data_IF_949849634872
#
_entry.id   IF_949849634872
#
_cell.length_a   1.000
_cell.length_b   1.000
_cell.length_c   1.000
_cell.angle_alpha   90.00
_cell.angle_beta   90.00
_cell.angle_gamma   90.00
#
_symmetry.space_group_name_H-M   'P 1'
#
loop_
_entity.id
_entity.type
_entity.pdbx_description
1 polymer ?
#
# COMPACT_ATOMS: atom_id res chain seq x y z
N UNK A 1 -3.16 -59.50 -15.15
CA UNK A 1 -2.35 -58.91 -15.01
C UNK A 1 -2.04 -57.54 -16.21
N UNK A 2 -2.37 -56.21 -15.94
CA UNK A 2 -2.72 -55.62 -15.50
C UNK A 2 -2.83 -54.29 -15.69
N UNK A 3 -4.56 -54.10 -15.99
CA UNK A 3 -4.68 -52.64 -16.66
C UNK A 3 -4.58 -51.33 -15.94
N UNK A 4 -4.33 -52.18 -14.44
CA UNK A 4 -3.46 -50.94 -13.37
C UNK A 4 -2.19 -50.15 -13.57
N UNK A 5 -1.27 -50.61 -14.31
CA UNK A 5 -0.05 -50.11 -14.94
C UNK A 5 0.14 -48.69 -15.78
N UNK A 6 -1.03 -49.02 -16.70
CA UNK A 6 -1.39 -47.41 -17.54
C UNK A 6 -1.74 -46.56 -16.61
N UNK A 7 -3.02 -46.31 -15.83
CA UNK A 7 -2.96 -45.62 -14.46
C UNK A 7 -2.67 -45.16 -13.87
N UNK A 8 -1.59 -45.83 -13.46
CA UNK A 8 -0.32 -45.16 -12.57
C UNK A 8 0.60 -44.39 -13.31
N UNK A 9 1.24 -44.71 -14.62
CA UNK A 9 1.64 -43.82 -15.50
C UNK A 9 1.30 -42.23 -15.96
N UNK A 10 0.09 -42.09 -16.15
CA UNK A 10 -0.75 -40.81 -16.40
C UNK A 10 -0.90 -40.62 -15.33
N UNK A 11 -0.62 -40.47 -13.93
CA UNK A 11 -1.64 -40.01 -12.55
C UNK A 11 -0.12 -39.25 -12.11
N UNK A 12 1.28 -40.15 -12.65
CA UNK A 12 2.93 -39.07 -12.14
C UNK A 12 3.31 -38.18 -13.16
N UNK A 13 2.26 -38.02 -14.19
CA UNK A 13 2.64 -36.94 -15.36
C UNK A 13 1.77 -35.58 -14.63
N UNK A 14 1.13 -35.88 -14.20
CA UNK A 14 -0.09 -34.81 -13.88
C UNK A 14 0.43 -33.92 -11.78
N UNK A 15 1.62 -34.47 -11.62
CA UNK A 15 2.10 -33.85 -10.50
C UNK A 15 3.29 -33.13 -10.14
N UNK A 16 3.39 -33.03 -11.27
CA UNK A 16 5.20 -32.48 -11.65
C UNK A 16 5.43 -31.30 -12.48
N UNK A 17 3.94 -30.71 -12.76
CA UNK A 17 4.16 -29.56 -13.27
C UNK A 17 3.12 -28.83 -12.62
N UNK A 18 4.02 -28.30 -11.08
CA UNK A 18 3.99 -26.64 -10.85
C UNK A 18 4.61 -26.16 -11.28
N UNK A 19 4.00 -24.92 -12.00
CA UNK A 19 4.42 -23.80 -13.15
C UNK A 19 5.53 -23.30 -11.48
N UNK A 20 6.41 -23.61 -11.53
CA UNK A 20 7.48 -23.27 -11.10
C UNK A 20 7.45 -21.32 -11.89
N UNK A 21 7.10 -20.36 -10.97
CA UNK A 21 7.02 -19.20 -11.86
C UNK A 21 8.45 -18.67 -11.21
N UNK A 22 8.94 -18.84 -12.20
CA UNK A 22 10.29 -18.05 -11.81
C UNK A 22 10.22 -16.82 -11.67
N UNK A 23 10.50 -15.78 -10.61
CA UNK A 23 10.15 -14.53 -10.57
C UNK A 23 11.50 -14.21 -10.93
N UNK A 24 11.47 -14.48 -12.29
CA UNK A 24 12.39 -13.65 -13.78
C UNK A 24 12.02 -12.02 -12.97
N UNK A 25 13.00 -11.37 -13.11
CA UNK A 25 13.66 -10.24 -13.12
C UNK A 25 12.64 -9.43 -14.27
N UNK A 26 11.65 -9.28 -13.70
CA UNK A 26 10.61 -7.91 -14.28
C UNK A 26 10.92 -6.67 -13.23
N UNK A 27 12.05 -5.96 -14.27
CA UNK A 27 12.15 -4.75 -13.84
C UNK A 27 10.80 -3.53 -13.43
N UNK A 28 10.11 -3.90 -12.29
CA UNK A 28 8.80 -3.45 -12.13
C UNK A 28 8.29 -2.63 -12.67
N UNK A 29 7.30 -2.84 -13.05
CA UNK A 29 5.91 -1.61 -12.89
C UNK A 29 6.18 -0.65 -12.03
N UNK A 30 6.47 -1.61 -10.65
CA UNK A 30 6.73 -0.84 -9.17
C UNK A 30 7.38 0.39 -9.52
N UNK A 31 8.40 0.10 -9.66
CA UNK A 31 9.21 1.13 -9.58
C UNK A 31 10.10 1.91 -10.39
N UNK A 32 10.43 3.30 -10.83
CA UNK A 32 10.63 3.47 -11.70
C UNK A 32 12.15 3.31 -12.17
N UNK A 33 12.37 3.29 -13.86
CA UNK A 33 13.82 3.00 -14.53
C UNK A 33 14.92 4.15 -14.18
N UNK A 34 13.96 5.30 -13.96
CA UNK A 34 14.83 6.54 -13.80
C UNK A 34 14.29 7.49 -12.79
N UNK A 35 14.82 8.40 -11.67
CA UNK A 35 14.39 9.01 -10.92
C UNK A 35 15.35 10.47 -10.79
N UNK A 36 15.05 11.53 -10.84
CA UNK A 36 16.02 12.86 -11.08
C UNK A 36 15.32 13.60 -10.41
N UNK A 37 15.73 14.34 -9.55
CA UNK A 37 15.38 16.55 -9.29
C UNK A 37 15.33 17.27 -10.16
N UNK A 38 14.73 18.42 -10.49
CA UNK A 38 14.92 19.47 -11.65
C UNK A 38 14.36 20.77 -10.73
N UNK A 39 15.05 21.36 -10.26
CA UNK A 39 14.55 22.88 -9.94
C UNK A 39 13.67 23.78 -11.57
N UNK A 40 12.92 24.37 -11.15
CA UNK A 40 11.79 24.65 -12.33
C UNK A 40 11.88 26.29 -12.13
N UNK A 41 11.71 26.72 -10.71
CA UNK A 41 11.38 28.43 -10.73
C UNK A 41 11.46 28.54 -8.67
N UNK A 42 10.89 29.54 -8.59
CA UNK A 42 11.19 30.01 -7.47
C UNK A 42 9.56 29.91 -6.99
N UNK A 43 9.11 29.93 -5.76
CA UNK A 43 7.77 29.43 -5.18
C UNK A 43 7.19 31.24 -5.43
N UNK A 44 5.79 31.37 -5.37
CA UNK A 44 5.32 32.72 -5.23
C UNK A 44 4.92 32.91 -3.95
N UNK A 45 4.83 31.88 -2.62
CA UNK A 45 3.83 31.90 -1.67
C UNK A 45 5.25 31.58 -0.45
N UNK A 46 6.28 31.37 -0.91
CA UNK A 46 7.38 30.92 0.25
C UNK A 46 8.88 31.69 -0.94
N UNK A 47 10.10 31.82 0.14
CA UNK A 47 11.58 31.97 -0.15
C UNK A 47 12.06 30.76 -0.95
N UNK A 48 11.12 29.93 -0.78
CA UNK A 48 11.47 28.14 -1.62
C UNK A 48 11.67 28.48 -3.27
N UNK A 49 12.51 27.18 -3.48
CA UNK A 49 12.49 26.72 -5.24
C UNK A 49 11.20 25.71 -5.12
N UNK A 50 10.73 25.94 -6.54
CA UNK A 50 9.79 25.28 -7.26
C UNK A 50 10.44 23.87 -7.79
N UNK A 51 10.24 22.38 -7.23
CA UNK A 51 10.88 21.20 -7.50
C UNK A 51 10.04 20.66 -8.33
N UNK A 52 10.57 19.67 -8.90
CA UNK A 52 10.23 18.69 -9.94
C UNK A 52 10.78 17.32 -9.87
N UNK A 53 10.09 16.37 -9.13
CA UNK A 53 10.84 15.28 -9.08
C UNK A 53 10.18 14.58 -10.42
N UNK A 54 10.97 13.61 -11.07
CA UNK A 54 10.69 13.27 -12.28
C UNK A 54 11.03 11.82 -11.98
N UNK A 55 9.91 10.99 -12.40
CA UNK A 55 10.23 9.91 -12.65
C UNK A 55 9.73 8.87 -14.04
N UNK A 56 10.76 7.94 -14.65
CA UNK A 56 10.27 7.33 -15.73
C UNK A 56 10.18 6.08 -15.64
N UNK A 57 8.95 5.56 -15.99
CA UNK A 57 8.69 4.10 -15.78
C UNK A 57 8.44 3.81 -17.92
N UNK A 58 8.40 2.41 -17.96
CA UNK A 58 8.75 1.73 -19.11
C UNK A 58 7.74 2.69 -20.48
N UNK A 59 7.19 2.89 -20.34
CA UNK A 59 6.40 4.09 -21.36
C UNK A 59 5.66 5.42 -20.78
N UNK A 60 5.95 6.11 -19.82
CA UNK A 60 5.53 7.12 -19.13
C UNK A 60 6.32 8.12 -18.22
N UNK A 61 6.11 9.32 -18.61
CA UNK A 61 6.99 9.80 -17.74
C UNK A 61 6.03 10.44 -16.30
N UNK A 62 6.31 10.77 -15.43
CA UNK A 62 5.44 11.35 -13.96
C UNK A 62 6.43 12.09 -13.89
N UNK A 63 5.74 13.45 -13.54
CA UNK A 63 6.58 14.26 -12.70
C UNK A 63 5.72 15.22 -11.79
N UNK A 64 6.31 15.27 -10.56
CA UNK A 64 5.54 15.48 -8.87
C UNK A 64 5.95 16.67 -9.29
N UNK A 65 5.66 17.72 -9.11
CA UNK A 65 5.91 19.31 -8.79
C UNK A 65 5.41 19.46 -7.19
N UNK A 66 6.49 19.69 -6.44
CA UNK A 66 6.13 20.51 -5.33
C UNK A 66 6.73 22.08 -4.95
N UNK A 67 5.71 22.90 -4.75
CA UNK A 67 5.67 23.91 -4.42
C UNK A 67 5.88 24.12 -3.03
N UNK A 68 7.18 24.50 -2.34
CA UNK A 68 7.65 24.62 -0.99
C UNK A 68 6.44 25.54 0.06
N UNK A 69 5.82 26.82 -0.85
CA UNK A 69 5.05 27.45 -0.33
C UNK A 69 3.73 27.21 -0.12
N UNK A 70 3.02 26.27 -0.98
CA UNK A 70 1.56 25.50 -1.23
C UNK A 70 1.97 24.25 0.08
N UNK A 71 1.73 24.55 1.42
CA UNK A 71 1.52 23.48 2.29
C UNK A 71 1.14 22.25 1.99
N UNK A 72 1.59 20.97 1.61
CA UNK A 72 0.08 19.98 1.19
C UNK A 72 -0.54 19.96 0.33
N UNK A 73 0.36 20.50 -1.11
CA UNK A 73 -0.28 20.60 -2.32
C UNK A 73 0.73 20.16 -3.41
N UNK A 74 0.57 18.66 -4.02
CA UNK A 74 1.23 17.84 -4.74
C UNK A 74 0.85 17.95 -6.37
N UNK A 75 1.68 18.40 -7.33
CA UNK A 75 0.87 18.23 -8.38
C UNK A 75 1.56 17.39 -9.59
N UNK A 76 0.59 16.29 -9.75
CA UNK A 76 0.87 15.13 -10.17
C UNK A 76 1.15 15.49 -12.23
N UNK A 77 1.76 15.35 -13.12
CA UNK A 77 2.24 15.27 -14.50
C UNK A 77 2.56 14.13 -15.00
N UNK A 78 1.43 13.80 -15.81
CA UNK A 78 1.87 12.13 -16.80
C UNK A 78 1.79 12.69 -18.33
N UNK A 79 2.95 12.21 -18.95
CA UNK A 79 3.24 11.90 -20.20
C UNK A 79 3.57 10.69 -20.54
N UNK A 80 3.46 10.12 -21.96
CA UNK A 80 3.75 9.42 -22.65
C UNK A 80 5.64 9.25 -22.81
N UNK A 81 5.92 8.37 -22.74
CA UNK A 81 7.71 8.38 -22.86
C UNK A 81 7.67 7.23 -24.23
N UNK A 82 8.66 8.28 -24.73
CA UNK A 82 9.42 7.97 -25.95
C UNK A 82 11.00 7.59 -25.70
N UNK A 83 11.81 6.58 -26.58
CA UNK A 83 13.47 7.13 -26.27
C UNK A 83 13.79 7.89 -27.42
N UNK A 84 12.65 8.81 -28.06
CA UNK A 84 13.51 9.94 -28.96
C UNK A 84 13.65 10.93 -27.60
N UNK A 85 12.72 11.20 -26.73
CA UNK A 85 12.47 12.07 -26.07
C UNK A 85 13.89 12.41 -25.16
N UNK A 86 14.07 13.80 -24.69
CA UNK A 86 14.94 14.52 -24.37
C UNK A 86 14.27 14.15 -22.64
N UNK A 87 14.58 13.65 -21.80
CA UNK A 87 14.36 13.68 -20.58
C UNK A 87 14.15 14.25 -20.15
N UNK A 88 15.55 15.04 -19.59
CA UNK A 88 15.68 16.86 -18.78
C UNK A 88 14.60 17.61 -19.70
N UNK A 89 14.87 17.72 -20.57
CA UNK A 89 13.19 18.72 -21.08
C UNK A 89 12.61 17.91 -20.63
N UNK A 90 12.07 17.09 -20.76
CA UNK A 90 10.17 16.50 -20.98
C UNK A 90 10.17 16.92 -18.96
N UNK A 91 11.22 16.27 -18.49
CA UNK A 91 10.91 16.77 -17.08
C UNK A 91 10.97 18.33 -16.34
N UNK A 92 11.65 19.08 -16.57
CA UNK A 92 11.82 20.20 -17.04
C UNK A 92 10.22 21.29 -17.28
N UNK A 93 9.58 20.83 -17.92
CA UNK A 93 8.53 21.20 -19.06
C UNK A 93 7.23 20.91 -18.00
N UNK A 94 6.12 21.95 -17.35
CA UNK A 94 4.89 21.39 -16.78
C UNK A 94 3.89 21.40 -17.73
N UNK A 95 3.97 21.10 -18.83
CA UNK A 95 2.65 20.95 -20.23
C UNK A 95 2.77 19.53 -20.77
N UNK A 96 1.47 19.41 -20.48
CA UNK A 96 0.54 18.05 -21.24
C UNK A 96 0.67 17.43 -20.16
N UNK A 97 -0.14 15.75 -19.96
CA UNK A 97 -1.72 16.03 -20.78
C UNK A 97 -3.19 15.65 -19.75
N UNK A 98 -3.14 15.34 -18.76
CA UNK A 98 -3.12 15.08 -17.09
C UNK A 98 -3.03 16.11 -15.93
N UNK A 99 -3.32 17.03 -15.29
CA UNK A 99 -3.14 17.52 -14.16
C UNK A 99 -3.92 16.66 -13.48
N UNK A 100 -3.40 16.40 -12.50
CA UNK A 100 -4.07 16.11 -10.95
C UNK A 100 -3.45 16.94 -9.83
N UNK A 101 -3.97 17.50 -8.92
CA UNK A 101 -3.72 18.28 -7.77
C UNK A 101 -4.16 17.49 -6.64
N UNK A 102 -3.54 17.05 -5.83
CA UNK A 102 -3.43 16.60 -4.46
C UNK A 102 -3.61 17.40 -2.93
N UNK A 103 -4.88 17.44 -2.54
CA UNK A 103 -5.09 18.72 -1.24
C UNK A 103 -4.16 17.51 -0.42
N UNK A 104 -3.97 17.87 0.49
CA UNK A 104 -3.22 17.45 1.58
C UNK A 104 -1.65 17.06 1.12
N UNK A 105 -0.73 16.67 2.57
CA UNK A 105 0.71 16.12 1.87
C UNK A 105 0.85 14.94 1.34
N UNK A 106 0.24 14.98 0.21
CA UNK A 106 -0.36 13.56 -0.82
C UNK A 106 1.46 13.59 -1.72
N UNK A 107 2.44 12.39 -0.97
CA UNK A 107 2.99 11.87 -1.30
C UNK A 107 3.23 10.88 -2.78
N UNK A 108 3.84 11.02 -4.27
CA UNK A 108 3.88 10.04 -4.84
C UNK A 108 4.54 8.94 -4.59
N UNK A 109 4.28 7.79 -4.39
CA UNK A 109 4.69 6.70 -3.96
C UNK A 109 5.13 5.65 -5.17
N UNK A 110 4.59 5.54 -6.13
CA UNK A 110 4.49 4.51 -7.20
C UNK A 110 3.74 4.53 -8.29
N UNK A 111 3.81 4.30 -9.39
CA UNK A 111 3.00 3.84 -10.64
C UNK A 111 2.69 2.28 -10.81
N UNK A 112 2.38 1.36 -11.44
CA UNK A 112 1.85 -0.07 -11.35
C UNK A 112 1.12 -0.34 -12.70
N UNK A 113 1.48 -0.08 -13.75
CA UNK A 113 0.53 -0.04 -15.07
C UNK A 113 -0.09 1.13 -14.59
N UNK A 114 -1.25 1.32 -15.09
CA UNK A 114 -2.52 2.33 -14.81
C UNK A 114 -3.03 2.88 -13.78
N UNK A 115 -1.86 2.21 -12.59
CA UNK A 115 -2.01 2.98 -11.41
C UNK A 115 -1.19 4.02 -10.93
N UNK A 116 -1.90 4.76 -10.21
CA UNK A 116 -0.85 5.90 -9.17
C UNK A 116 -1.31 5.07 -7.77
N UNK A 117 -0.19 5.49 -6.92
CA UNK A 117 -0.27 5.37 -5.57
C UNK A 117 0.31 6.29 -4.85
N UNK A 118 -0.76 7.01 -4.26
CA UNK A 118 -0.12 7.99 -3.73
C UNK A 118 -0.49 8.09 -1.85
N UNK A 119 0.60 8.35 -1.15
CA UNK A 119 0.72 8.26 0.26
C UNK A 119 0.40 9.61 0.93
N UNK A 120 -1.05 9.53 1.72
CA UNK A 120 -0.97 11.11 2.31
C UNK A 120 -0.67 11.20 3.54
N UNK A 121 -1.15 12.03 4.64
CA UNK A 121 -0.24 12.38 5.53
C UNK A 121 -0.03 11.11 6.52
N UNK A 122 0.23 11.21 7.75
CA UNK A 122 0.39 10.13 8.91
C UNK A 122 -0.91 10.24 9.77
N UNK A 123 -1.56 9.38 9.75
CA UNK A 123 -2.86 9.51 10.95
C UNK A 123 -2.89 8.78 12.34
N UNK A 124 -1.25 9.02 12.38
CA UNK A 124 -0.98 8.91 14.26
C UNK A 124 0.20 7.67 14.39
N UNK A 125 1.02 8.13 14.19
CA UNK A 125 2.73 7.75 14.63
C UNK A 125 2.88 6.26 13.97
N UNK A 126 1.80 5.53 13.54
CA UNK A 126 1.79 3.90 13.21
C UNK A 126 0.98 3.77 11.36
N UNK A 127 0.56 4.83 11.21
CA UNK A 127 -0.69 4.60 10.16
C UNK A 127 -0.91 5.53 9.29
N UNK A 128 -0.55 5.50 7.62
CA UNK A 128 -0.93 6.28 6.83
C UNK A 128 -2.04 6.35 6.19
N UNK A 129 -2.60 6.99 5.59
CA UNK A 129 -3.52 6.95 4.34
C UNK A 129 -3.02 6.66 3.21
N UNK A 130 -3.97 6.00 2.14
CA UNK A 130 -3.10 5.90 0.93
C UNK A 130 -4.23 5.40 -0.22
N UNK A 131 -3.76 6.24 -1.39
CA UNK A 131 -5.04 6.55 -1.94
C UNK A 131 -3.88 5.59 -3.56
N UNK A 132 -5.35 5.13 -4.08
CA UNK A 132 -4.87 4.50 -5.35
C UNK A 132 -6.10 5.15 -6.55
N UNK A 133 -5.54 5.62 -7.64
CA UNK A 133 -5.99 6.18 -8.92
C UNK A 133 -5.47 5.26 -10.03
N UNK A 134 -6.61 5.33 -10.87
CA UNK A 134 -6.51 4.94 -12.24
C UNK A 134 -6.32 5.92 -12.92
N UNK A 135 -5.14 5.82 -14.07
CA UNK A 135 -4.97 6.80 -14.96
C UNK A 135 -6.25 6.40 -16.27
N UNK A 136 -6.26 6.78 -16.97
CA UNK A 136 -7.61 6.86 -18.22
C UNK A 136 -6.64 7.81 -19.27
N UNK A 137 -7.02 7.96 -20.73
CA UNK A 137 -6.67 8.87 -21.34
C UNK A 137 -6.71 10.32 -21.65
N UNK A 138 -7.59 10.58 -20.81
CA UNK A 138 -7.79 12.01 -20.64
C UNK A 138 -7.89 12.58 -18.83
N UNK A 139 -8.10 11.68 -18.09
CA UNK A 139 -8.34 11.71 -16.45
C UNK A 139 -7.83 11.00 -15.91
N UNK A 140 -7.65 10.98 -14.25
CA UNK A 140 -7.25 10.14 -12.72
C UNK A 140 -8.03 10.41 -12.17
N UNK A 141 -8.42 8.85 -12.04
CA UNK A 141 -9.50 8.86 -10.84
C UNK A 141 -9.41 7.82 -9.74
N UNK A 142 -9.56 8.76 -8.59
CA UNK A 142 -9.98 8.26 -7.21
C UNK A 142 -10.56 6.12 -7.20
N UNK A 143 -9.85 5.61 -7.00
CA UNK A 143 -10.81 3.99 -7.09
C UNK A 143 -10.62 3.00 -6.08
N UNK A 144 -9.53 3.43 -4.95
CA UNK A 144 -9.38 3.17 -3.50
C UNK A 144 -8.47 3.70 -2.62
N UNK A 145 -8.87 4.14 -1.64
CA UNK A 145 -8.25 4.82 -0.45
C UNK A 145 -8.54 3.34 0.81
N UNK A 146 -7.51 3.69 1.57
CA UNK A 146 -7.34 2.98 2.92
C UNK A 146 -6.17 3.49 3.55
N UNK A 147 -6.74 3.06 5.18
CA UNK A 147 -5.13 3.02 5.80
C UNK A 147 -4.25 2.22 5.86
N UNK A 148 -2.80 2.38 5.52
CA UNK A 148 -2.04 0.93 6.01
C UNK A 148 -1.07 1.38 7.05
N UNK A 149 -0.25 0.47 8.10
CA UNK A 149 0.97 0.43 8.63
C UNK A 149 1.92 1.65 7.78
N UNK A 150 2.74 1.56 8.67
CA UNK A 150 3.75 3.26 7.67
C UNK A 150 5.05 2.29 7.47
N UNK A 151 5.53 1.31 8.09
CA UNK A 151 6.80 0.75 7.78
C UNK A 151 6.49 -0.64 7.07
N UNK A 152 5.60 -0.96 6.71
CA UNK A 152 5.39 -2.19 5.83
C UNK A 152 4.80 -1.65 4.52
N UNK A 153 5.90 -2.49 3.62
CA UNK A 153 5.82 -1.91 2.05
C UNK A 153 4.76 -2.86 1.43
N UNK A 154 3.93 -2.21 0.37
CA UNK A 154 3.08 -2.98 -0.54
C UNK A 154 3.64 -3.95 -0.87
N UNK A 155 3.50 -5.44 -1.42
CA UNK A 155 3.43 -6.33 -2.34
C UNK A 155 2.43 -6.51 -3.57
N UNK A 156 2.85 -5.91 -4.53
CA UNK A 156 2.54 -6.22 -5.45
C UNK A 156 2.38 -7.52 -6.55
N UNK A 157 1.17 -8.42 -6.71
CA UNK A 157 1.31 -9.55 -7.58
C UNK A 157 0.48 -9.51 -9.12
N UNK A 158 1.41 -9.31 -10.09
CA UNK A 158 0.95 -9.72 -11.42
C UNK A 158 0.54 -10.83 -11.81
N UNK A 159 -0.93 -11.20 -12.09
CA UNK A 159 -1.44 -12.22 -12.46
C UNK A 159 -1.42 -11.62 -14.47
N UNK A 160 -0.50 -12.48 -14.95
CA UNK A 160 -0.55 -12.41 -16.48
C UNK A 160 -0.45 -10.93 -16.85
N UNK A 161 -1.01 -10.47 -17.68
CA UNK A 161 -0.39 -8.97 -18.30
C UNK A 161 -1.93 -7.78 -17.90
N UNK A 162 -2.68 -8.49 -17.23
CA UNK A 162 -3.77 -7.47 -16.76
C UNK A 162 -4.12 -7.65 -14.95
N UNK A 163 -4.08 -8.53 -14.47
CA UNK A 163 -4.85 -7.75 -13.18
C UNK A 163 -3.61 -8.05 -12.09
N UNK A 164 -3.54 -6.95 -11.67
CA UNK A 164 -2.53 -6.60 -10.64
C UNK A 164 -3.09 -6.85 -9.11
N UNK A 165 -2.96 -7.82 -8.39
CA UNK A 165 -3.24 -7.96 -6.78
C UNK A 165 -2.58 -6.86 -6.33
N UNK A 166 -2.42 -6.52 -4.97
CA UNK A 166 -2.62 -5.60 -3.99
C UNK A 166 -2.48 -6.12 -2.73
N UNK A 167 -1.14 -6.64 -1.99
CA UNK A 167 -0.94 -7.28 -0.92
C UNK A 167 -0.25 -5.89 0.42
N UNK A 168 -1.25 -6.06 1.55
CA UNK A 168 -0.67 -4.77 2.38
C UNK A 168 -1.33 -4.63 3.84
N UNK A 169 -0.52 -4.36 4.83
CA UNK A 169 -0.86 -3.94 6.32
C UNK A 169 -2.02 -3.09 6.48
N UNK A 170 -3.27 -3.50 6.45
CA UNK A 170 -4.42 -2.78 6.85
C UNK A 170 -4.93 -2.23 8.50
N UNK A 171 -4.61 -0.90 8.35
CA UNK A 171 -5.36 -0.52 9.61
C UNK A 171 -7.02 -1.17 9.78
N UNK A 172 -6.90 -2.36 11.22
CA UNK A 172 -8.68 -2.53 11.15
C UNK A 172 -9.25 -0.89 12.23
N UNK A 173 -10.90 -1.10 11.87
CA UNK A 173 -11.49 -0.36 12.33
C UNK A 173 -11.62 -0.73 13.78
N UNK A 174 -11.14 -0.09 15.04
CA UNK A 174 -10.91 -0.09 16.41
C UNK A 174 -11.32 0.99 17.23
N UNK A 175 -12.68 1.27 17.24
CA UNK A 175 -13.39 1.86 18.19
C UNK A 175 -13.70 2.13 19.47
N UNK A 176 -12.54 1.31 20.52
CA UNK A 176 -12.75 -0.04 21.42
C UNK A 176 -10.83 0.88 22.19
N UNK A 177 -11.38 0.94 23.60
CA UNK A 177 -10.79 0.55 24.78
C UNK A 177 -10.57 -0.40 25.09
N UNK A 178 -9.25 -1.32 24.49
CA UNK A 178 -9.44 -2.69 24.88
C UNK A 178 -8.06 -2.98 25.68
N UNK A 179 -8.66 -3.17 26.64
CA UNK A 179 -7.46 -3.36 28.13
C UNK A 179 -6.58 -5.24 27.05
N UNK A 180 -5.36 -5.49 26.79
CA UNK A 180 -4.82 -6.21 26.39
C UNK A 180 -4.73 -7.32 27.57
N UNK A 181 -4.52 -6.66 28.96
CA UNK A 181 -4.04 -7.52 30.05
C UNK A 181 -5.36 -8.16 30.72
N UNK A 182 -6.42 -7.77 30.63
CA UNK A 182 -7.88 -8.77 31.10
C UNK A 182 -8.16 -9.70 30.23
N UNK A 183 -7.91 -10.93 30.53
CA UNK A 183 -8.32 -12.32 29.35
C UNK A 183 -9.78 -11.85 29.12
N UNK A 184 -10.92 -11.35 29.81
CA UNK A 184 -12.59 -11.30 29.38
C UNK A 184 -12.83 -10.25 28.77
N UNK A 185 -11.64 -8.90 29.25
CA UNK A 185 -11.88 -7.78 28.13
C UNK A 185 -11.36 -7.88 26.70
N UNK A 186 -10.20 -8.82 26.53
CA UNK A 186 -9.40 -9.23 25.47
C UNK A 186 -10.26 -10.26 24.41
N UNK A 187 -11.18 -11.11 24.87
CA UNK A 187 -11.85 -11.97 23.83
C UNK A 187 -13.35 -10.96 23.55
N UNK A 188 -13.60 -10.34 24.43
CA UNK A 188 -14.74 -9.15 23.75
C UNK A 188 -14.26 -8.32 22.98
N UNK A 189 -12.84 -7.86 23.32
CA UNK A 189 -12.38 -6.92 21.98
C UNK A 189 -11.80 -8.09 20.70
N UNK A 190 -11.47 -9.15 20.87
CA UNK A 190 -11.38 -9.72 19.51
C UNK A 190 -12.71 -9.81 18.84
N UNK A 191 -13.73 -10.27 19.44
CA UNK A 191 -15.39 -10.52 19.07
C UNK A 191 -15.94 -9.40 18.05
N UNK A 192 -15.00 -7.85 18.75
CA UNK A 192 -16.13 -6.65 18.36
C UNK A 192 -14.92 -5.98 17.42
N UNK A 193 -13.65 -6.41 17.42
CA UNK A 193 -12.65 -6.09 15.90
C UNK A 193 -13.17 -6.80 15.04
N UNK A 194 -13.56 -8.52 14.84
CA UNK A 194 -14.08 -8.87 13.67
C UNK A 194 -14.99 -8.74 13.32
N UNK A 195 -16.36 -8.03 14.38
CA UNK A 195 -17.45 -7.75 13.65
C UNK A 195 -17.53 -5.86 12.93
N UNK A 196 -16.26 -5.40 13.72
CA UNK A 196 -16.60 -3.82 12.83
C UNK A 196 -15.85 -3.88 11.98
N UNK A 197 -14.71 -4.58 11.21
CA UNK A 197 -14.40 -5.44 9.69
C UNK A 197 -14.82 -6.14 9.60
N UNK A 198 -16.11 -6.48 9.26
CA UNK A 198 -16.94 -7.57 8.74
C UNK A 198 -16.08 -8.82 8.69
N UNK A 199 -15.27 -9.17 9.72
CA UNK A 199 -14.14 -10.21 9.57
C UNK A 199 -15.19 -11.47 10.04
N UNK A 200 -15.08 -12.52 9.36
CA UNK A 200 -15.60 -13.76 9.87
C UNK A 200 -15.80 -14.07 11.15
N UNK A 201 -16.69 -14.45 12.53
CA UNK A 201 -16.32 -14.90 13.90
C UNK A 201 -15.66 -15.43 14.50
N UNK A 202 -15.35 -16.56 13.01
CA UNK A 202 -14.67 -17.79 13.11
C UNK A 202 -13.16 -17.53 13.08
N UNK A 203 -12.82 -16.65 12.35
CA UNK A 203 -11.98 -16.31 12.38
C UNK A 203 -10.67 -15.91 13.58
N UNK A 204 -9.42 -17.16 13.82
CA UNK A 204 -9.18 -16.83 14.78
C UNK A 204 -7.35 -15.66 14.56
N UNK A 205 -7.46 -14.76 15.12
CA UNK A 205 -7.12 -13.66 14.90
C UNK A 205 -5.99 -14.09 16.24
N UNK A 206 -4.51 -14.05 15.80
CA UNK A 206 -3.39 -14.41 16.83
C UNK A 206 -2.80 -13.24 17.33
N UNK A 207 -3.06 -12.77 18.41
CA UNK A 207 -2.56 -11.15 19.34
C UNK A 207 -1.38 -11.86 20.14
N UNK A 208 -0.59 -13.40 20.03
CA UNK A 208 0.81 -13.50 21.00
C UNK A 208 1.73 -12.87 20.89
N UNK A 209 1.46 -11.77 19.42
CA UNK A 209 2.84 -11.07 19.45
C UNK A 209 2.19 -9.77 20.38
N UNK A 210 1.04 -9.44 20.01
CA UNK A 210 1.07 -7.74 20.75
C UNK A 210 0.48 -8.55 22.04
N UNK A 211 0.31 -9.17 22.44
CA UNK A 211 0.72 -9.62 24.11
C UNK A 211 1.78 -9.36 24.84
N UNK A 212 2.83 -10.33 24.23
CA UNK A 212 4.55 -10.00 24.42
C UNK A 212 4.56 -8.61 24.10
N UNK A 213 4.71 -7.64 23.26
CA UNK A 213 5.33 -6.01 22.95
C UNK A 213 4.73 -5.59 23.80
N UNK A 214 3.03 -5.50 24.44
CA UNK A 214 2.62 -4.89 25.85
C UNK A 214 3.12 -5.19 27.28
N UNK A 215 3.73 -6.79 26.98
CA UNK A 215 4.32 -7.27 28.56
C UNK A 215 5.78 -6.56 28.79
N UNK A 216 6.29 -6.46 27.68
CA UNK A 216 7.89 -6.34 27.76
C UNK A 216 7.40 -4.68 28.39
N UNK A 217 6.72 -3.95 27.69
CA UNK A 217 6.96 -2.90 27.98
C UNK A 217 6.01 -2.23 29.40
N UNK A 218 4.72 -3.42 30.02
CA UNK A 218 4.47 -2.52 31.21
C UNK A 218 5.24 -3.35 32.58
N UNK A 219 6.51 -3.75 32.06
CA UNK A 219 7.38 -4.04 33.20
C UNK A 219 8.02 -2.20 33.81
N UNK A 220 7.71 -1.02 33.40
CA UNK A 220 7.54 0.14 33.66
C UNK A 220 6.49 0.63 35.07
N UNK A 221 6.78 0.90 35.32
CA UNK A 221 5.85 1.61 36.37
C UNK A 221 4.87 2.66 35.75
N UNK A 222 5.48 3.49 35.20
CA UNK A 222 5.08 4.72 34.41
C UNK A 222 3.75 4.26 33.23
N UNK A 223 3.82 3.15 32.64
CA UNK A 223 3.02 2.68 31.82
C UNK A 223 1.98 1.78 31.96
N UNK A 224 1.52 1.41 33.35
CA UNK A 224 0.19 0.78 33.75
C UNK A 224 -1.31 1.28 33.43
N UNK A 225 -0.95 2.42 32.46
CA UNK A 225 -2.18 3.15 31.83
C UNK A 225 -2.62 2.84 30.83
N UNK A 226 -2.19 1.39 30.53
CA UNK A 226 -2.35 1.07 28.92
C UNK A 226 -3.49 0.92 28.11
N UNK A 227 -4.31 1.26 29.37
CA UNK A 227 -6.22 1.02 28.76
C UNK A 227 -6.64 2.34 28.27
N UNK A 228 -5.75 3.62 28.42
CA UNK A 228 -5.58 5.15 28.02
C UNK A 228 -5.23 5.15 26.92
N UNK A 229 -4.40 4.14 26.39
CA UNK A 229 -3.51 4.38 25.07
C UNK A 229 -4.56 4.16 23.98
N UNK A 230 -3.96 4.60 22.91
CA UNK A 230 -4.93 4.19 21.49
C UNK A 230 -3.89 3.20 20.54
N UNK A 231 -4.50 1.71 21.07
CA UNK A 231 -3.78 0.58 20.35
C UNK A 231 -4.39 0.32 18.83
N UNK A 232 -3.36 0.67 17.90
CA UNK A 232 -3.90 -0.01 17.00
C UNK A 232 -3.18 -1.10 16.15
N UNK A 233 -4.63 -1.69 15.13
CA UNK A 233 -4.39 -3.24 14.97
C UNK A 233 -4.08 -2.66 13.55
N UNK A 234 -3.64 -4.78 12.94
CA UNK A 234 -3.48 -4.44 11.69
C UNK A 234 -3.45 -5.58 11.25
N UNK A 235 -4.21 -6.04 10.09
CA UNK A 235 -3.89 -7.10 9.52
C UNK A 235 -3.55 -7.25 8.17
N UNK A 236 -3.14 -8.45 7.61
CA UNK A 236 -2.10 -8.96 5.95
C UNK A 236 -3.57 -8.72 5.49
N UNK A 237 -3.60 -7.74 4.21
CA UNK A 237 -4.60 -7.67 3.59
C UNK A 237 -4.34 -7.99 2.04
N UNK A 238 -5.13 -8.12 0.93
CA UNK A 238 -5.26 -8.65 -0.38
C UNK A 238 -6.24 -8.07 -1.18
N UNK A 239 -6.13 -7.28 -1.52
CA UNK A 239 -6.91 -6.92 -2.97
C UNK A 239 -6.48 -7.78 -4.30
N UNK A 240 -6.87 -8.37 -4.53
CA UNK A 240 -7.39 -9.80 -5.69
C UNK A 240 -7.48 -8.68 -7.22
N UNK A 241 -7.85 -7.69 -6.82
CA UNK A 241 -7.85 -6.92 -8.03
C UNK A 241 -7.90 -5.55 -7.82
N UNK A 242 -7.22 -4.50 -7.96
CA UNK A 242 -7.15 -3.02 -8.17
C UNK A 242 -8.30 -2.82 -8.95
N UNK A 243 -8.38 -2.95 -10.11
CA UNK A 243 -8.98 -2.50 -11.13
C UNK A 243 -10.78 -2.71 -10.49
N UNK A 244 -11.06 -3.55 -9.41
CA UNK A 244 -12.54 -3.69 -8.73
C UNK A 244 -11.95 -3.97 -7.12
N UNK A 245 -11.63 -2.99 -6.28
CA UNK A 245 -11.13 -2.99 -5.11
C UNK A 245 -12.68 -3.29 -4.43
N UNK A 246 -13.62 -3.61 -4.86
CA UNK A 246 -15.06 -3.91 -3.69
C UNK A 246 -14.38 -5.34 -2.83
N UNK A 247 -13.74 -5.84 -3.23
CA UNK A 247 -13.21 -7.55 -2.57
C UNK A 247 -11.68 -7.05 -2.02
N UNK A 248 -12.04 -7.40 -0.81
CA UNK A 248 -10.57 -8.14 -0.30
C UNK A 248 -10.56 -9.09 0.43
N UNK A 249 -9.20 -9.85 0.92
CA UNK A 249 -8.94 -10.80 1.29
C UNK A 249 -8.29 -10.84 2.38
N UNK A 250 -8.40 -11.44 3.78
CA UNK A 250 -7.57 -11.34 4.86
C UNK A 250 -6.48 -12.67 4.17
N UNK A 251 -5.51 -12.25 4.33
CA UNK A 251 -4.49 -13.15 4.03
C UNK A 251 -3.54 -13.79 4.90
N UNK A 252 -3.44 -12.85 5.86
CA UNK A 252 -3.04 -13.60 7.42
C UNK A 252 -3.67 -13.11 8.43
N UNK A 253 -3.47 -14.19 9.32
CA UNK A 253 -4.36 -13.85 10.76
C UNK A 253 -3.47 -13.39 11.67
N UNK A 254 -2.28 -13.52 11.48
CA UNK A 254 -1.49 -12.45 12.63
C UNK A 254 -1.64 -11.53 12.45
N UNK A 255 -2.34 -10.41 13.81
CA UNK A 255 -2.26 -9.38 14.14
C UNK A 255 -1.31 -8.61 14.17
N UNK A 256 -0.49 -7.06 13.29
CA UNK A 256 0.41 -6.35 13.87
C UNK A 256 -0.52 -5.83 14.79
N UNK A 257 0.23 -4.56 15.95
CA UNK A 257 -0.38 -3.58 17.04
C UNK A 257 0.94 -2.64 16.92
N UNK A 258 0.72 -1.60 16.86
CA UNK A 258 0.82 -0.62 17.26
C UNK A 258 0.43 0.64 18.38
N UNK A 259 1.40 0.98 19.24
CA UNK A 259 0.63 2.20 19.51
C UNK A 259 0.65 2.98 19.15
N UNK A 260 -0.31 3.96 19.19
CA UNK A 260 0.02 5.33 18.81
C UNK A 260 0.27 6.72 19.54
N UNK A 261 1.68 7.50 19.30
CA UNK A 261 2.18 8.18 20.23
C UNK A 261 1.23 8.88 20.83
#
# INVERSE_FOLDING_TARGET
>A
MSILKILFLNFLFFFFLQPIFSAQNMHGFDKPNFKNKFVVGKSKYSNGEILNNCYVYAKNVLIEQNDVGLKGEAKIFIKEYSKLNNISQLCKTNTGLIKHVFQSEGYYDGKINDFLIIKGADSHGAAYKFQIYKIFSKDVRLIFEHIRHIDKEFLFLKKSNRIVSLRYWAKLNNEINCSLFNNNSFHECKKKLLKLNNINSETELDFKECQSLFHDRSVDSSFYKFEERDIQFFVKMELPDIQNPKNFKIIDLKLKCEIAP
#
